data_IF_522149935591
#
_entry.id   IF_522149935591
#
_cell.length_a   1.000
_cell.length_b   1.000
_cell.length_c   1.000
_cell.angle_alpha   90.00
_cell.angle_beta   90.00
_cell.angle_gamma   90.00
#
_symmetry.space_group_name_H-M   'P 1'
#
loop_
_entity.id
_entity.type
_entity.pdbx_description
1 polymer ?
#
# COMPACT_ATOMS: atom_id res chain seq x y z
N UNK A 1 10.12 -10.78 36.70
CA UNK A 1 8.53 -11.31 35.70
C UNK A 1 8.79 -11.46 34.64
N UNK A 2 8.95 -12.24 33.81
CA UNK A 2 9.25 -12.63 32.40
C UNK A 2 8.27 -11.78 31.24
N UNK A 3 9.16 -11.21 30.98
CA UNK A 3 8.83 -10.42 29.87
C UNK A 3 8.78 -11.45 28.36
N UNK A 4 8.92 -12.77 28.45
CA UNK A 4 8.22 -13.12 27.58
C UNK A 4 7.26 -14.14 27.37
N UNK A 5 6.69 -14.71 28.22
CA UNK A 5 5.21 -15.12 28.42
C UNK A 5 4.56 -14.31 28.00
N UNK A 6 4.47 -12.96 28.39
CA UNK A 6 3.30 -11.74 28.47
C UNK A 6 3.36 -11.43 26.55
N UNK A 7 4.49 -11.38 26.16
CA UNK A 7 4.72 -11.30 24.43
C UNK A 7 4.15 -11.97 23.77
N UNK A 8 4.44 -13.31 23.37
CA UNK A 8 3.62 -14.41 23.22
C UNK A 8 2.20 -14.91 22.70
N UNK A 9 1.35 -14.51 24.14
CA UNK A 9 0.14 -14.36 24.41
C UNK A 9 -0.38 -13.45 23.74
N UNK A 10 -0.09 -12.05 23.81
CA UNK A 10 -0.38 -10.74 22.96
C UNK A 10 -0.73 -11.07 21.70
N UNK A 11 0.05 -11.73 21.36
CA UNK A 11 0.66 -11.68 19.87
C UNK A 11 -0.52 -12.78 19.48
N UNK A 12 -0.32 -14.24 20.23
CA UNK A 12 -1.61 -14.88 20.16
C UNK A 12 -3.05 -14.02 19.66
N UNK A 13 -3.11 -13.48 20.80
CA UNK A 13 -4.71 -13.07 20.83
C UNK A 13 -4.80 -12.01 19.61
N UNK A 14 -3.82 -10.55 19.27
CA UNK A 14 -3.99 -9.83 17.95
C UNK A 14 -4.17 -11.05 16.78
N UNK A 15 -3.25 -11.91 16.51
CA UNK A 15 -3.65 -12.84 15.61
C UNK A 15 -4.91 -13.46 15.47
N UNK A 16 -5.45 -14.14 16.68
CA UNK A 16 -6.95 -14.36 16.81
C UNK A 16 -8.21 -13.60 16.10
N UNK A 17 -7.43 -12.14 16.55
CA UNK A 17 -8.83 -10.86 16.47
C UNK A 17 -8.37 -10.71 15.02
N UNK A 18 -7.10 -10.64 14.23
CA UNK A 18 -6.93 -10.22 13.23
C UNK A 18 -7.74 -11.40 11.90
N UNK A 19 -7.48 -12.48 12.53
CA UNK A 19 -8.12 -13.70 11.56
C UNK A 19 -9.68 -13.69 11.89
N UNK A 20 -10.49 -13.30 12.91
CA UNK A 20 -11.72 -13.01 12.83
C UNK A 20 -12.39 -11.08 11.28
N UNK A 21 -11.40 -10.65 12.26
CA UNK A 21 -11.94 -9.44 10.98
C UNK A 21 -11.31 -9.89 9.58
N UNK A 22 -10.61 -10.88 9.05
CA UNK A 22 -10.09 -11.01 7.69
C UNK A 22 -11.43 -12.39 7.49
N UNK A 23 -11.81 -12.78 8.39
CA UNK A 23 -13.00 -13.62 7.82
C UNK A 23 -14.17 -13.32 7.33
N UNK A 24 -14.47 -11.76 8.35
CA UNK A 24 -15.41 -10.68 7.98
C UNK A 24 -15.61 -10.01 6.51
N UNK A 25 -14.24 -10.02 6.58
CA UNK A 25 -13.74 -9.27 5.01
C UNK A 25 -14.03 -9.82 3.97
N UNK A 26 -13.46 -11.15 4.04
CA UNK A 26 -13.44 -12.03 2.93
C UNK A 26 -15.07 -12.55 2.43
N UNK A 27 -16.03 -12.16 3.73
CA UNK A 27 -17.25 -12.88 3.24
C UNK A 27 -18.08 -11.31 2.52
N UNK A 28 -17.52 -10.21 2.62
CA UNK A 28 -17.89 -9.10 1.71
C UNK A 28 -16.97 -8.93 0.53
N UNK A 29 -16.00 -9.31 0.49
CA UNK A 29 -14.91 -9.36 -0.72
C UNK A 29 -15.61 -10.49 -1.64
N UNK A 30 -15.97 -11.97 -1.12
CA UNK A 30 -16.87 -12.84 -2.16
C UNK A 30 -18.11 -12.67 -2.88
N UNK A 31 -18.27 -11.23 -2.61
CA UNK A 31 -19.25 -11.04 -3.64
C UNK A 31 -19.03 -9.98 -5.08
N UNK A 32 -17.88 -9.86 -4.68
CA UNK A 32 -16.94 -9.69 -5.96
C UNK A 32 -15.70 -10.36 -6.35
N UNK A 33 -15.10 -11.37 -5.58
CA UNK A 33 -14.26 -11.82 -6.13
C UNK A 33 -14.29 -13.59 -5.55
N UNK A 34 -13.52 -14.36 -6.21
CA UNK A 34 -13.34 -15.51 -5.34
C UNK A 34 -12.69 -15.83 -4.47
N UNK A 35 -12.87 -15.98 -3.27
CA UNK A 35 -12.46 -15.96 -2.26
C UNK A 35 -12.65 -17.55 -1.35
N UNK A 36 -11.50 -17.40 -0.42
CA UNK A 36 -11.67 -19.04 0.08
C UNK A 36 -11.12 -18.60 2.21
N UNK A 37 -12.17 -19.18 2.73
CA UNK A 37 -12.12 -18.82 3.83
C UNK A 37 -10.07 -18.88 4.52
N UNK A 38 -9.45 -20.02 3.74
CA UNK A 38 -8.38 -20.37 3.93
C UNK A 38 -7.32 -19.02 3.87
N UNK A 39 -7.75 -18.32 2.77
CA UNK A 39 -7.07 -16.71 2.57
C UNK A 39 -6.92 -16.03 3.83
N UNK A 40 -8.20 -16.07 4.81
CA UNK A 40 -7.82 -15.61 6.50
C UNK A 40 -7.08 -15.21 7.29
N UNK A 41 -5.74 -15.99 6.97
CA UNK A 41 -4.28 -16.69 7.30
C UNK A 41 -3.31 -15.40 6.56
N UNK A 42 -3.43 -14.81 5.57
CA UNK A 42 -2.61 -14.27 4.46
C UNK A 42 -2.97 -12.49 4.68
N UNK A 43 -4.26 -12.56 4.87
CA UNK A 43 -4.78 -11.13 5.36
C UNK A 43 -4.79 -10.91 6.68
N UNK A 44 -5.17 -11.66 7.54
CA UNK A 44 -4.37 -11.22 9.46
C UNK A 44 -2.81 -10.48 9.13
N UNK A 45 -2.29 -11.50 8.64
CA UNK A 45 -0.68 -11.44 8.39
C UNK A 45 -0.27 -10.04 7.56
N UNK A 46 -1.35 -9.61 6.82
CA UNK A 46 -1.08 -8.46 5.81
C UNK A 46 -1.65 -7.23 6.92
N UNK A 47 -2.89 -7.70 7.85
CA UNK A 47 -3.06 -6.04 8.99
C UNK A 47 -2.03 -5.83 10.05
N UNK A 48 -1.48 -6.73 10.43
CA UNK A 48 -0.42 -6.70 11.20
C UNK A 48 0.38 -6.49 10.64
N UNK A 49 1.40 -6.44 9.97
CA UNK A 49 2.08 -5.72 9.28
C UNK A 49 1.96 -4.10 8.76
N UNK A 50 0.66 -4.61 8.27
CA UNK A 50 0.41 -3.08 7.99
C UNK A 50 -0.17 -2.18 9.48
N UNK A 51 -0.25 -2.92 10.31
CA UNK A 51 -0.63 -1.77 11.77
C UNK A 51 1.48 -1.45 11.93
N UNK A 52 1.83 -2.32 11.82
CA UNK A 52 3.70 -1.94 11.87
C UNK A 52 4.00 -1.07 11.07
N UNK A 53 3.45 -1.40 9.99
CA UNK A 53 3.81 -0.18 8.75
C UNK A 53 3.19 1.10 9.16
N UNK A 54 1.96 1.17 9.81
CA UNK A 54 1.29 2.45 9.82
C UNK A 54 2.00 3.74 10.40
N UNK A 55 2.59 3.22 11.61
CA UNK A 55 3.15 4.07 12.71
C UNK A 55 4.64 5.11 11.98
N UNK A 56 5.09 4.39 10.74
CA UNK A 56 6.06 4.69 9.72
C UNK A 56 5.39 5.71 8.59
N UNK A 57 4.86 5.09 7.63
CA UNK A 57 3.97 5.55 6.74
C UNK A 57 3.21 7.05 7.20
N UNK A 58 2.02 7.16 8.05
CA UNK A 58 1.35 7.76 8.37
C UNK A 58 1.89 9.51 8.77
N UNK A 59 2.52 9.53 9.60
CA UNK A 59 3.78 10.74 10.01
C UNK A 59 4.36 11.08 8.42
N UNK A 60 5.36 10.23 7.59
CA UNK A 60 5.85 10.70 6.34
C UNK A 60 4.94 11.66 5.85
N UNK A 61 3.84 10.84 5.09
CA UNK A 61 2.84 11.58 4.12
C UNK A 61 2.25 12.61 4.78
N UNK A 62 1.78 12.93 6.15
CA UNK A 62 1.43 13.99 6.74
C UNK A 62 2.71 15.27 7.35
N UNK A 63 4.08 14.52 7.00
CA UNK A 63 5.42 15.49 6.80
C UNK A 63 5.27 16.06 4.99
N UNK A 64 4.68 15.41 4.58
CA UNK A 64 4.88 15.66 3.06
C UNK A 64 3.83 16.80 2.81
N UNK A 65 2.96 16.16 2.66
CA UNK A 65 1.61 17.17 3.20
C UNK A 65 1.62 18.84 3.87
N UNK A 66 2.48 18.72 4.65
CA UNK A 66 2.51 20.08 5.59
C UNK A 66 3.54 20.77 4.72
N UNK A 67 4.54 19.97 4.55
CA UNK A 67 5.97 20.59 3.93
C UNK A 67 5.84 20.81 2.65
N UNK A 68 5.13 20.27 1.88
CA UNK A 68 5.53 20.26 0.16
C UNK A 68 3.22 20.80 -0.40
N UNK A 69 2.65 20.65 0.39
CA UNK A 69 1.16 20.86 -0.39
C UNK A 69 0.41 22.07 0.99
N UNK A 70 1.22 22.79 1.80
CA UNK A 70 0.64 23.98 2.80
C UNK A 70 -0.44 22.84 3.41
N UNK A 71 -0.51 21.90 3.83
CA UNK A 71 -1.67 20.70 4.42
C UNK A 71 -3.21 20.65 3.51
N UNK A 72 -3.06 20.87 2.47
CA UNK A 72 -3.82 20.90 1.46
C UNK A 72 -4.42 19.56 0.89
N UNK A 73 -3.89 18.62 0.71
CA UNK A 73 -3.85 17.29 0.74
C UNK A 73 -4.52 16.50 1.40
N UNK A 74 -4.95 15.51 0.71
CA UNK A 74 -6.11 14.27 1.42
C UNK A 74 -5.50 13.43 1.68
N UNK A 75 -5.61 12.83 2.48
CA UNK A 75 -5.10 11.29 3.40
C UNK A 75 -6.29 10.46 3.60
N UNK A 76 -5.78 9.21 2.57
CA UNK A 76 -6.87 8.36 2.70
C UNK A 76 -5.43 7.08 3.08
N UNK A 77 -6.72 6.23 4.00
CA UNK A 77 -5.79 4.72 3.84
C UNK A 77 -6.79 3.58 3.99
N UNK A 78 -6.77 2.70 3.26
CA UNK A 78 -7.79 1.59 2.46
C UNK A 78 -7.58 -0.03 2.43
N UNK A 79 -7.99 -0.66 2.89
CA UNK A 79 -8.42 -2.19 3.00
C UNK A 79 -9.04 -2.63 1.43
N UNK A 80 -8.07 -3.47 0.93
CA UNK A 80 -8.34 -3.88 -0.72
C UNK A 80 -8.60 -5.31 -0.90
N UNK A 81 -9.19 -5.27 -2.14
CA UNK A 81 -8.80 -6.68 -2.90
C UNK A 81 -8.57 -6.21 -4.32
N UNK A 82 -7.80 -6.69 -5.05
CA UNK A 82 -7.41 -6.32 -6.24
C UNK A 82 -7.17 -7.76 -7.32
N UNK A 83 -7.65 -8.05 -8.62
CA UNK A 83 -7.12 -8.67 -9.82
C UNK A 83 -5.89 -8.05 -10.50
N UNK A 84 -5.04 -8.42 -10.12
CA UNK A 84 -3.60 -8.61 -10.86
C UNK A 84 -3.35 -9.24 -12.07
N UNK A 85 -3.12 -9.00 -13.19
CA UNK A 85 -2.20 -9.46 -14.22
C UNK A 85 -1.10 -9.74 -14.01
N UNK A 86 -0.76 -11.27 -14.12
CA UNK A 86 0.75 -11.95 -14.08
C UNK A 86 1.12 -12.28 -15.10
N UNK A 87 1.95 -12.57 -16.10
CA UNK A 87 2.59 -12.41 -17.86
C UNK A 87 2.08 -13.49 -18.03
N UNK A 88 1.32 -14.19 -17.97
CA UNK A 88 0.65 -15.22 -18.85
C UNK A 88 -1.38 -15.16 -18.76
N UNK A 89 -1.58 -14.12 -18.74
CA UNK A 89 -2.86 -14.17 -19.12
C UNK A 89 -4.28 -14.47 -18.12
N UNK A 90 -2.87 -14.85 -16.47
CA UNK A 90 -3.46 -15.38 -15.52
C UNK A 90 -4.06 -14.09 -14.59
N UNK A 91 -5.09 -13.63 -13.77
CA UNK A 91 -5.24 -12.67 -12.66
C UNK A 91 -5.33 -13.46 -11.50
N UNK A 92 -4.15 -13.04 -10.77
CA UNK A 92 -4.00 -13.20 -9.05
C UNK A 92 -4.90 -12.42 -8.09
N UNK A 93 -5.62 -12.92 -7.36
CA UNK A 93 -6.06 -12.18 -6.23
C UNK A 93 -5.25 -11.60 -4.98
N UNK A 94 -5.22 -10.22 -5.20
CA UNK A 94 -4.27 -9.81 -3.93
C UNK A 94 -5.27 -9.04 -3.13
N UNK A 95 -4.87 -8.84 -1.62
CA UNK A 95 -5.39 -8.52 -0.76
C UNK A 95 -4.18 -7.21 -0.44
N UNK A 96 -4.47 -6.12 -0.08
CA UNK A 96 -3.98 -4.94 0.19
C UNK A 96 -4.11 -4.00 1.06
N UNK A 97 -3.87 -2.53 1.40
CA UNK A 97 -3.83 -2.09 2.09
C UNK A 97 -2.92 -0.58 1.82
N UNK A 98 -3.59 0.44 1.59
CA UNK A 98 -2.85 1.54 0.84
C UNK A 98 -3.24 2.61 1.87
N UNK A 99 -2.11 3.34 1.61
CA UNK A 99 -1.78 4.75 2.29
C UNK A 99 -1.76 5.78 1.39
N UNK A 100 -2.82 6.58 0.63
CA UNK A 100 -2.48 7.79 -0.45
C UNK A 100 -2.55 9.23 0.56
N UNK A 101 -1.61 9.75 -0.33
CA UNK A 101 -1.59 11.13 0.03
C UNK A 101 -2.17 12.22 -1.39
N UNK A 102 -3.66 12.89 -1.97
CA UNK A 102 -4.18 12.62 -2.77
C UNK A 102 -3.87 14.59 -2.99
N UNK A 103 -3.87 15.11 -3.77
CA UNK A 103 -3.82 17.10 -3.87
C UNK A 103 -4.43 17.18 -5.81
N UNK A 104 -4.57 18.43 -5.80
CA UNK A 104 -4.73 18.81 -7.05
C UNK A 104 -5.74 18.05 -8.39
N UNK A 105 -6.53 18.51 -8.37
CA UNK A 105 -7.34 17.70 -9.14
C UNK A 105 -7.09 15.92 -9.75
N UNK A 106 -6.49 15.12 -9.26
CA UNK A 106 -6.50 13.89 -9.54
C UNK A 106 -4.98 13.82 -8.97
N UNK A 107 -4.07 14.17 -8.26
CA UNK A 107 -2.48 14.21 -8.33
C UNK A 107 -2.61 13.27 -7.00
N UNK A 108 -2.04 11.66 -7.30
CA UNK A 108 -1.58 10.94 -5.66
C UNK A 108 -0.62 10.26 -5.63
N UNK A 109 0.30 9.98 -4.38
CA UNK A 109 0.82 9.17 -4.63
C UNK A 109 0.68 8.02 -2.86
N UNK A 110 0.72 6.97 -3.59
CA UNK A 110 0.46 5.73 -2.51
C UNK A 110 1.64 4.99 -2.74
N UNK A 111 1.74 4.28 -1.17
CA UNK A 111 1.90 3.76 -0.75
C UNK A 111 1.17 1.97 -0.60
N UNK A 112 1.34 1.05 -1.08
CA UNK A 112 0.92 -0.17 -0.95
C UNK A 112 1.27 -1.12 -0.45
N UNK A 113 0.63 -2.02 0.44
CA UNK A 113 1.32 -3.04 1.16
C UNK A 113 0.29 -3.64 0.03
N UNK A 114 1.18 -5.50 0.00
CA UNK A 114 -0.10 -6.68 -0.55
C UNK A 114 0.23 -7.55 -0.16
N UNK A 115 -0.60 -8.57 -0.48
CA UNK A 115 -0.28 -9.89 0.14
C UNK A 115 -1.25 -11.03 -0.96
N UNK A 116 -0.26 -12.25 -1.70
CA UNK A 116 -0.99 -12.91 -2.52
C UNK A 116 -1.48 -14.26 -2.04
N UNK A 117 -2.54 -14.64 -1.34
CA UNK A 117 -2.88 -15.30 -0.32
C UNK A 117 -2.49 -16.40 -0.45
N UNK A 118 -1.99 -17.49 -1.96
CA UNK A 118 -1.52 -18.92 -1.84
C UNK A 118 -0.12 -18.80 -1.46
N UNK A 119 0.48 -17.63 -1.63
CA UNK A 119 2.19 -17.43 -1.79
C UNK A 119 2.37 -17.12 0.12
N UNK A 120 1.02 -16.08 0.28
CA UNK A 120 1.43 -15.69 1.67
C UNK A 120 2.53 -14.35 1.50
N UNK A 121 3.14 -14.39 0.06
CA UNK A 121 4.19 -13.58 0.00
C UNK A 121 3.40 -11.97 0.40
N UNK A 122 4.33 -10.92 1.16
CA UNK A 122 4.36 -9.70 1.17
C UNK A 122 4.64 -8.81 0.49
N UNK A 123 4.08 -7.90 0.35
CA UNK A 123 5.19 -6.86 -0.90
C UNK A 123 4.54 -5.14 -0.41
N UNK A 124 5.53 -4.44 -0.31
CA UNK A 124 5.47 -3.32 -0.26
C UNK A 124 5.84 -2.01 -1.27
N UNK A 125 5.31 -1.52 -2.06
CA UNK A 125 5.83 -0.59 -3.06
C UNK A 125 5.33 1.15 -2.79
N UNK A 126 5.65 1.75 -3.49
CA UNK A 126 5.29 3.46 -3.79
C UNK A 126 5.41 3.43 -5.42
N UNK A 127 4.40 4.27 -5.66
CA UNK A 127 3.75 4.83 -6.58
C UNK A 127 3.02 6.16 -6.92
N UNK A 128 3.17 6.85 -7.72
CA UNK A 128 2.15 7.75 -8.18
C UNK A 128 1.14 7.42 -9.17
N UNK A 129 0.16 8.01 -9.34
CA UNK A 129 -0.77 7.97 -10.61
C UNK A 129 -0.27 8.09 -11.41
N UNK A 130 0.46 8.98 -12.38
CA UNK A 130 1.32 8.54 -13.39
C UNK A 130 2.04 8.25 -13.71
N UNK A 131 2.63 7.80 -12.33
CA UNK A 131 4.09 7.43 -12.93
C UNK A 131 3.86 5.13 -12.94
N UNK A 132 4.70 5.39 -14.53
CA UNK A 132 4.35 3.91 -14.88
C UNK A 132 5.09 2.64 -13.92
N UNK A 133 6.34 3.33 -13.11
CA UNK A 133 7.21 2.41 -12.22
C UNK A 133 6.56 2.92 -10.79
N UNK A 134 6.45 1.35 -10.24
CA UNK A 134 6.67 1.29 -8.84
C UNK A 134 8.17 0.82 -8.32
N UNK A 135 8.09 1.83 -7.10
CA UNK A 135 9.37 1.24 -6.10
C UNK A 135 9.19 0.75 -5.08
N UNK A 136 9.50 -0.93 -5.48
CA UNK A 136 9.48 -2.32 -4.27
C UNK A 136 10.02 -1.13 -3.02
N UNK A 137 9.94 -1.64 -2.12
CA UNK A 137 10.30 -0.89 -0.41
C UNK A 137 9.69 -2.66 0.34
N UNK A 138 11.76 -2.73 0.70
CA UNK A 138 12.34 -4.12 1.59
C UNK A 138 11.30 -3.71 3.00
N UNK A 139 10.97 -5.07 3.71
CA UNK A 139 10.45 -5.51 4.77
C UNK A 139 11.46 -6.16 5.66
N UNK A 140 11.93 -5.57 7.01
CA UNK A 140 11.37 -4.20 7.72
C UNK A 140 11.68 -3.01 6.90
N UNK A 141 11.06 -1.91 7.40
CA UNK A 141 10.89 -0.85 6.76
C UNK A 141 12.21 -0.05 7.06
N UNK A 142 12.89 0.69 5.84
CA UNK A 142 13.93 1.25 6.20
C UNK A 142 13.39 2.91 6.05
N UNK A 143 13.43 3.24 7.18
CA UNK A 143 12.91 5.04 6.82
C UNK A 143 13.51 5.52 5.79
N UNK A 144 14.86 6.07 5.54
CA UNK A 144 15.07 6.41 4.26
C UNK A 144 15.11 6.20 2.69
N UNK A 145 14.88 4.69 2.92
CA UNK A 145 14.38 4.04 1.18
C UNK A 145 13.18 4.44 1.39
N UNK A 146 12.07 4.78 2.59
CA UNK A 146 10.96 5.19 2.30
C UNK A 146 10.71 6.45 1.46
N UNK A 147 11.41 7.07 2.25
CA UNK A 147 11.50 8.73 2.25
C UNK A 147 11.85 9.14 0.63
N UNK A 148 13.17 8.36 0.37
CA UNK A 148 13.47 8.31 -1.31
C UNK A 148 12.83 8.27 -2.16
N UNK A 149 11.90 7.25 -1.92
CA UNK A 149 11.31 6.17 -2.81
C UNK A 149 9.53 7.57 -2.63
N UNK A 150 9.32 7.96 -1.50
CA UNK A 150 8.27 8.87 -1.80
C UNK A 150 8.34 10.29 -2.55
N UNK A 151 9.60 10.58 -2.14
CA UNK A 151 9.82 11.64 -2.56
C UNK A 151 10.22 11.73 -4.37
N UNK A 152 10.31 10.86 -4.69
CA UNK A 152 10.75 10.58 -6.02
C UNK A 152 9.69 10.17 -6.84
N UNK A 153 8.43 9.51 -6.06
CA UNK A 153 7.06 9.44 -6.41
C UNK A 153 6.53 10.95 -7.16
N UNK A 154 6.50 11.62 -5.52
CA UNK A 154 5.88 13.24 -5.68
C UNK A 154 6.55 14.03 -7.11
N UNK A 155 8.09 13.99 -7.17
CA UNK A 155 8.60 14.61 -8.22
C UNK A 155 8.27 14.04 -9.50
N UNK A 156 7.91 13.01 -9.37
CA UNK A 156 7.68 12.57 -11.11
C UNK A 156 5.85 12.97 -10.95
N UNK A 157 5.01 12.92 -10.37
CA UNK A 157 3.68 13.36 -10.69
C UNK A 157 4.02 14.70 -10.60
N UNK A 158 4.31 15.89 -9.78
CA UNK A 158 4.60 17.40 -10.11
C UNK A 158 5.21 17.82 -11.27
N UNK A 159 6.12 16.59 -12.34
CA UNK A 159 6.78 17.07 -13.45
C UNK A 159 6.18 16.57 -14.56
N UNK A 160 5.41 15.41 -14.58
CA UNK A 160 4.49 14.82 -15.99
C UNK A 160 3.22 15.52 -16.28
N UNK A 161 2.61 16.65 -15.83
CA UNK A 161 2.42 17.92 -16.62
C UNK A 161 2.71 18.46 -17.50
N UNK A 162 4.71 19.26 -17.04
CA UNK A 162 5.14 20.10 -17.49
C UNK A 162 5.86 19.04 -19.18
N UNK A 163 6.15 17.56 -18.80
CA UNK A 163 6.73 17.03 -19.67
C UNK A 163 5.30 16.45 -20.69
N UNK A 164 4.17 16.41 -20.71
CA UNK A 164 3.61 15.71 -21.42
C UNK A 164 3.30 17.42 -22.34
N UNK A 165 3.25 18.43 -22.10
CA UNK A 165 3.28 19.31 -22.73
C UNK A 165 4.46 19.96 -23.38
N UNK A 166 5.77 19.94 -22.91
CA UNK A 166 7.05 19.90 -24.13
C UNK A 166 7.02 18.92 -25.29
N UNK A 167 6.86 17.41 -24.95
CA UNK A 167 6.79 16.39 -25.99
C UNK A 167 5.50 17.13 -27.01
N UNK A 168 4.70 17.19 -26.32
CA UNK A 168 3.47 17.23 -27.49
C UNK A 168 3.78 18.32 -28.35
N UNK A 169 5.04 19.04 -28.06
CA UNK A 169 5.40 20.66 -29.26
C UNK A 169 6.27 20.17 -29.72
N UNK A 170 6.67 18.52 -30.17
CA UNK A 170 8.12 18.14 -31.10
C UNK A 170 7.15 17.89 -32.46
N UNK A 171 7.18 17.95 -33.35
CA UNK A 171 6.84 17.91 -34.86
C UNK A 171 7.22 16.46 -35.13
N UNK A 172 6.84 15.68 -35.27
CA UNK A 172 7.67 14.20 -35.98
C UNK A 172 8.01 14.33 -36.85
N UNK A 173 9.46 14.35 -37.41
CA UNK A 173 10.39 14.55 -38.28
C UNK A 173 10.53 13.13 -38.71
#
# INVERSE_FOLDING_TARGET
MTSGEASWLEEAKKQVQYRREALAFLGRAGQQFEVSPSHASAVAKLWLTADQVDGIILPLLEEMNRGLLESRGELETVRGASLRSIATDEELLFYDCSWTLLWDNNKRIAVNLAVEPFSETLTLQVFGQGAKEKVPIGLPVQVDALKEALVKAYATEETLEHAMIEFSKEPMK
#
